data_IF_270459021454
#
_entry.id   IF_270459021454
#
_cell.length_a   1.000
_cell.length_b   1.000
_cell.length_c   1.000
_cell.angle_alpha   90.00
_cell.angle_beta   90.00
_cell.angle_gamma   90.00
#
_symmetry.space_group_name_H-M   'P 1'
#
loop_
_entity.id
_entity.type
_entity.pdbx_description
1 polymer ?
#
# COMPACT_ATOMS: atom_id res chain seq x y z
N UNK A 1 28.97 78.47 -27.60
CA UNK A 1 30.09 78.41 -26.40
C UNK A 1 29.24 78.82 -25.51
N UNK A 2 29.35 77.68 -24.53
CA UNK A 2 29.26 78.06 -22.94
C UNK A 2 29.10 76.61 -22.57
N UNK A 3 30.12 75.68 -22.21
CA UNK A 3 30.18 74.35 -21.27
C UNK A 3 29.66 75.22 -19.79
N UNK A 4 28.44 74.20 -19.56
CA UNK A 4 28.07 74.28 -17.70
C UNK A 4 28.65 73.12 -17.27
N UNK A 5 29.73 73.89 -16.32
CA UNK A 5 30.35 72.72 -15.57
C UNK A 5 29.91 71.97 -14.77
N UNK A 6 29.76 70.60 -14.59
CA UNK A 6 29.26 69.88 -13.48
C UNK A 6 29.50 70.57 -12.10
N UNK A 7 28.47 71.00 -11.18
CA UNK A 7 29.23 71.64 -10.21
C UNK A 7 29.15 70.59 -9.37
N UNK A 8 30.17 70.57 -8.65
CA UNK A 8 30.32 69.94 -7.39
C UNK A 8 29.78 70.19 -5.93
N UNK A 9 28.70 69.68 -6.23
CA UNK A 9 28.41 69.77 -4.50
C UNK A 9 27.43 68.56 -4.07
N UNK A 10 28.36 67.93 -3.10
CA UNK A 10 27.76 67.62 -2.02
C UNK A 10 26.87 66.70 -2.40
N UNK A 11 27.16 65.28 -2.67
CA UNK A 11 26.53 64.29 -2.08
C UNK A 11 26.95 64.24 -0.46
N UNK A 12 25.34 64.76 0.31
CA UNK A 12 25.42 64.42 1.51
C UNK A 12 24.01 64.71 1.88
N UNK A 13 23.57 63.10 2.54
CA UNK A 13 22.49 63.29 3.55
C UNK A 13 20.83 62.80 3.35
N UNK A 14 20.69 61.69 2.87
CA UNK A 14 19.70 61.23 3.66
C UNK A 14 19.84 60.89 5.00
N UNK A 15 19.78 61.68 5.48
CA UNK A 15 19.58 61.44 7.06
C UNK A 15 18.46 60.74 7.57
N UNK A 16 18.23 59.52 8.07
CA UNK A 16 17.46 59.39 9.01
C UNK A 16 17.48 58.22 10.19
N UNK A 17 17.01 58.98 11.17
CA UNK A 17 16.79 58.51 12.81
C UNK A 17 18.55 58.38 13.71
N UNK A 18 17.99 58.98 15.02
CA UNK A 18 19.11 58.79 15.52
C UNK A 18 19.72 57.64 16.30
N UNK A 19 21.12 58.47 16.16
CA UNK A 19 22.14 56.61 16.90
C UNK A 19 23.37 56.45 16.15
N UNK A 20 23.74 57.24 15.09
CA UNK A 20 24.70 56.96 13.72
C UNK A 20 25.57 57.27 14.76
N UNK A 21 27.28 56.92 15.15
CA UNK A 21 28.37 57.32 15.77
C UNK A 21 29.29 58.09 14.82
N UNK A 22 29.53 59.06 15.56
CA UNK A 22 30.39 59.75 14.94
C UNK A 22 31.73 59.75 13.93
N UNK A 23 32.22 58.47 13.94
CA UNK A 23 33.41 57.90 13.50
C UNK A 23 33.08 57.88 11.67
N UNK A 24 32.01 57.38 11.10
CA UNK A 24 31.81 57.29 10.21
C UNK A 24 32.24 55.62 9.63
N UNK A 25 32.96 54.74 10.35
CA UNK A 25 32.93 53.49 10.92
C UNK A 25 31.95 53.21 10.33
N UNK A 26 31.29 52.19 9.77
CA UNK A 26 29.79 50.76 10.06
C UNK A 26 30.49 50.42 11.55
N UNK A 27 30.59 50.58 11.86
CA UNK A 27 30.77 49.56 13.66
C UNK A 27 30.86 47.59 12.64
N UNK A 28 31.58 47.27 12.74
CA UNK A 28 31.81 45.83 12.06
C UNK A 28 30.69 45.07 12.47
N UNK A 29 29.82 44.94 11.12
CA UNK A 29 28.59 44.01 11.08
C UNK A 29 29.07 43.03 11.49
N UNK A 30 27.98 42.49 12.61
CA UNK A 30 28.40 41.15 14.00
C UNK A 30 28.58 39.59 12.99
N UNK A 31 29.36 40.00 12.38
CA UNK A 31 29.82 38.82 11.81
C UNK A 31 30.56 37.45 12.53
N UNK A 32 29.10 36.82 12.59
CA UNK A 32 29.50 35.30 12.99
C UNK A 32 30.36 34.78 13.34
N UNK A 33 31.10 34.27 14.43
CA UNK A 33 32.82 33.52 14.11
C UNK A 33 32.47 32.53 13.64
N UNK A 34 33.49 32.11 12.67
CA UNK A 34 33.86 30.98 11.41
C UNK A 34 33.40 29.34 12.17
N UNK A 35 33.72 29.42 13.46
CA UNK A 35 33.05 28.65 14.34
C UNK A 35 31.42 28.15 14.42
N UNK A 36 30.82 29.25 14.50
CA UNK A 36 29.20 29.04 14.58
C UNK A 36 28.72 28.91 13.00
N UNK A 37 29.53 29.65 11.99
CA UNK A 37 29.05 29.08 10.89
C UNK A 37 29.62 27.65 10.19
N UNK A 38 30.09 27.17 10.98
CA UNK A 38 30.41 25.80 10.62
C UNK A 38 29.32 24.69 11.41
N UNK A 39 29.06 25.28 12.53
CA UNK A 39 28.46 24.50 13.34
C UNK A 39 26.87 24.49 12.85
N UNK A 40 25.84 25.86 12.07
CA UNK A 40 25.09 25.57 11.49
C UNK A 40 24.85 25.41 9.94
N UNK A 41 26.22 25.49 9.37
CA UNK A 41 26.19 24.31 8.41
C UNK A 41 25.84 22.38 8.79
N UNK A 42 26.83 22.30 9.57
CA UNK A 42 26.57 20.82 9.88
C UNK A 42 25.01 20.51 10.80
N UNK A 43 24.61 21.25 11.44
CA UNK A 43 23.01 21.18 12.03
C UNK A 43 22.30 21.09 10.69
N UNK A 44 22.62 21.72 9.97
CA UNK A 44 21.43 22.08 8.68
C UNK A 44 21.73 20.40 7.68
N UNK A 45 22.71 20.14 7.87
CA UNK A 45 23.28 18.93 7.10
C UNK A 45 22.79 17.67 7.76
N UNK A 46 22.81 17.65 8.99
CA UNK A 46 22.31 16.58 9.97
C UNK A 46 20.58 16.10 9.34
N UNK A 47 20.30 17.81 10.12
CA UNK A 47 18.47 17.84 9.32
C UNK A 47 17.88 17.18 7.99
N UNK A 48 18.87 17.56 7.19
CA UNK A 48 18.49 17.03 5.64
C UNK A 48 18.61 15.75 5.83
N UNK A 49 19.53 15.07 5.96
CA UNK A 49 19.74 13.90 6.02
C UNK A 49 18.34 12.82 7.02
N UNK A 50 18.92 13.61 8.19
CA UNK A 50 17.44 13.27 8.83
C UNK A 50 15.85 12.98 8.44
N UNK A 51 15.62 14.16 7.23
CA UNK A 51 14.60 13.92 6.46
C UNK A 51 14.61 13.38 5.48
N UNK A 52 16.16 13.05 4.55
CA UNK A 52 15.89 11.88 3.62
C UNK A 52 15.90 10.53 4.08
N UNK A 53 16.38 10.16 5.63
CA UNK A 53 16.01 9.28 6.04
C UNK A 53 14.75 8.78 6.61
N UNK A 54 13.67 9.92 6.74
CA UNK A 54 12.36 9.18 6.98
C UNK A 54 12.08 9.24 5.61
N UNK A 55 11.96 9.83 4.37
CA UNK A 55 11.77 9.63 3.11
C UNK A 55 11.77 8.19 2.81
N UNK A 56 13.07 7.87 3.14
CA UNK A 56 12.73 6.53 3.22
C UNK A 56 12.72 5.68 3.13
N UNK A 57 12.48 5.64 5.05
CA UNK A 57 12.04 5.11 5.91
C UNK A 57 9.85 4.90 5.23
N UNK A 58 9.90 5.84 4.99
CA UNK A 58 8.31 5.71 4.26
C UNK A 58 8.04 5.07 3.26
N UNK A 59 9.13 5.35 2.26
CA UNK A 59 9.03 4.40 0.86
C UNK A 59 9.01 2.76 1.21
N UNK A 60 10.09 2.65 1.83
CA UNK A 60 9.97 1.19 2.40
C UNK A 60 8.88 0.99 2.99
N UNK A 61 8.66 1.40 4.10
CA UNK A 61 7.15 0.80 4.52
C UNK A 61 6.26 0.73 3.68
N UNK A 62 5.81 1.25 2.72
CA UNK A 62 4.91 1.31 1.76
C UNK A 62 5.28 0.56 0.84
N UNK A 63 6.35 0.00 0.45
CA UNK A 63 6.94 -1.33 -0.35
C UNK A 63 6.64 -2.58 0.16
N UNK A 64 7.07 -2.68 1.49
CA UNK A 64 6.53 -3.92 2.28
C UNK A 64 5.40 -4.04 2.71
N UNK A 65 4.25 -2.51 2.46
CA UNK A 65 2.61 -2.97 2.56
C UNK A 65 2.26 -3.55 1.53
N UNK A 66 2.70 -2.87 0.15
CA UNK A 66 1.79 -3.34 -1.22
C UNK A 66 2.58 -4.79 -1.51
N UNK A 67 3.64 -5.24 -0.91
CA UNK A 67 3.92 -6.40 -1.01
C UNK A 67 3.19 -7.72 -0.41
N UNK A 68 2.43 -7.57 0.87
CA UNK A 68 1.91 -8.11 1.93
C UNK A 68 0.72 -7.88 1.28
N UNK A 69 0.10 -7.07 0.78
CA UNK A 69 -1.15 -7.10 0.18
C UNK A 69 -1.65 -7.76 -0.82
N UNK A 70 -0.23 -7.69 -2.02
CA UNK A 70 -0.35 -8.26 -3.28
C UNK A 70 -0.19 -10.14 -2.54
N UNK A 71 0.53 -10.77 -1.50
CA UNK A 71 0.19 -11.58 -1.63
C UNK A 71 -0.83 -12.21 -0.79
N UNK A 72 -1.53 -11.19 -0.36
CA UNK A 72 -3.06 -11.82 -0.03
C UNK A 72 -3.97 -11.98 -0.54
N UNK A 73 -3.70 -10.85 -1.61
CA UNK A 73 -4.75 -11.05 -2.78
C UNK A 73 -4.79 -12.30 -3.52
N UNK A 74 -3.82 -12.56 -3.67
CA UNK A 74 -2.92 -14.08 -4.38
C UNK A 74 -3.74 -15.06 -4.07
N UNK A 75 -3.48 -15.26 -2.54
CA UNK A 75 -3.82 -16.28 -1.28
C UNK A 75 -5.59 -16.30 -1.84
N UNK A 76 -5.76 -15.43 -1.81
CA UNK A 76 -7.88 -15.18 -1.99
C UNK A 76 -8.25 -15.51 -3.24
N UNK A 77 -7.15 -15.19 -4.01
CA UNK A 77 -7.64 -15.39 -5.91
C UNK A 77 -7.19 -17.33 -5.69
N UNK A 78 -6.32 -17.36 -5.17
CA UNK A 78 -6.27 -19.17 -5.66
C UNK A 78 -7.35 -19.88 -4.05
N UNK A 79 -7.77 -19.46 -3.96
CA UNK A 79 -8.67 -20.05 -2.67
C UNK A 79 -10.33 -19.77 -3.26
N UNK A 80 -10.31 -18.38 -3.86
CA UNK A 80 -11.81 -18.78 -4.89
C UNK A 80 -11.95 -19.43 -6.47
N UNK A 81 -10.61 -20.17 -6.84
CA UNK A 81 -10.26 -20.39 -8.08
C UNK A 81 -10.94 -21.88 -7.35
N UNK A 82 -10.32 -22.04 -6.10
CA UNK A 82 -10.27 -23.44 -6.00
C UNK A 82 -12.16 -23.89 -5.77
N UNK A 83 -12.53 -22.77 -4.74
CA UNK A 83 -13.85 -22.96 -4.94
C UNK A 83 -14.73 -22.83 -5.44
N UNK A 84 -14.90 -22.37 -6.34
CA UNK A 84 -15.23 -22.34 -7.74
C UNK A 84 -15.34 -23.74 -8.75
N UNK A 85 -14.17 -23.99 -8.82
CA UNK A 85 -13.60 -25.36 -9.30
C UNK A 85 -14.39 -26.75 -8.26
N UNK A 86 -14.32 -26.52 -7.52
CA UNK A 86 -15.30 -27.63 -6.28
C UNK A 86 -17.09 -27.35 -6.43
N UNK A 87 -17.41 -26.08 -6.53
CA UNK A 87 -18.73 -25.81 -6.79
C UNK A 87 -18.56 -26.28 -8.16
N UNK A 88 -18.83 -25.72 -9.26
CA UNK A 88 -18.65 -26.84 -10.10
C UNK A 88 -18.75 -28.10 -10.67
N UNK A 89 -17.99 -28.88 -9.62
CA UNK A 89 -17.88 -30.39 -10.16
C UNK A 89 -18.98 -30.52 -9.16
N UNK A 90 -19.54 -30.31 -8.44
CA UNK A 90 -20.65 -30.42 -7.16
C UNK A 90 -22.22 -30.20 -8.27
N UNK A 91 -21.71 -28.92 -8.90
CA UNK A 91 -22.82 -28.94 -10.01
C UNK A 91 -23.37 -29.42 -10.95
N UNK A 92 -22.40 -30.18 -11.19
CA UNK A 92 -22.09 -31.10 -12.72
C UNK A 92 -22.23 -32.42 -12.08
N UNK A 93 -21.74 -33.12 -10.70
CA UNK A 93 -22.27 -34.23 -10.22
C UNK A 93 -23.92 -34.17 -9.87
N UNK A 94 -24.22 -33.18 -9.34
CA UNK A 94 -25.84 -32.63 -9.24
C UNK A 94 -26.67 -33.46 -10.57
N UNK A 95 -26.23 -32.65 -11.80
CA UNK A 95 -26.71 -32.29 -12.91
C UNK A 95 -26.68 -33.71 -13.59
N UNK A 96 -25.81 -34.35 -13.63
CA UNK A 96 -25.68 -35.94 -14.11
C UNK A 96 -26.25 -36.82 -13.04
N UNK A 97 -26.38 -36.23 -11.75
CA UNK A 97 -27.36 -37.96 -11.02
C UNK A 97 -28.39 -36.93 -10.94
N UNK A 98 -29.11 -36.29 -11.83
CA UNK A 98 -30.47 -36.22 -12.50
C UNK A 98 -31.74 -36.28 -10.74
N UNK A 99 -32.95 -36.24 -11.06
CA UNK A 99 -33.87 -36.18 -10.27
C UNK A 99 -33.86 -37.30 -9.21
N UNK A 100 -32.94 -38.40 -9.17
CA UNK A 100 -33.29 -39.34 -8.35
C UNK A 100 -31.85 -39.45 -7.64
N UNK A 101 -31.02 -38.44 -7.40
CA UNK A 101 -29.88 -38.59 -6.68
C UNK A 101 -30.40 -38.68 -5.07
N UNK A 102 -30.25 -39.73 -4.36
CA UNK A 102 -29.99 -39.98 -3.09
C UNK A 102 -29.13 -39.15 -2.33
N UNK A 103 -29.12 -38.27 -1.51
CA UNK A 103 -28.53 -37.14 -1.27
C UNK A 103 -27.30 -37.83 -0.56
N UNK A 104 -26.04 -37.44 -1.65
CA UNK A 104 -24.73 -37.78 -1.58
C UNK A 104 -24.13 -37.02 0.14
N UNK A 105 -24.69 -36.40 0.86
CA UNK A 105 -24.47 -35.48 2.05
C UNK A 105 -23.96 -36.53 3.19
N UNK A 106 -24.04 -37.21 3.13
CA UNK A 106 -23.87 -38.66 3.97
C UNK A 106 -22.64 -38.96 4.55
N UNK A 107 -22.14 -38.58 5.61
CA UNK A 107 -20.53 -39.54 5.97
C UNK A 107 -20.44 -40.53 5.53
N UNK A 108 -21.21 -41.53 5.53
CA UNK A 108 -21.43 -43.16 5.31
C UNK A 108 -20.95 -43.05 3.76
N UNK A 109 -21.47 -42.78 2.93
CA UNK A 109 -21.24 -42.75 1.29
C UNK A 109 -20.01 -42.31 0.97
N UNK A 110 -20.28 -40.54 1.59
CA UNK A 110 -18.69 -39.91 1.20
C UNK A 110 -17.37 -40.99 1.61
N UNK A 111 -17.63 -41.88 2.33
CA UNK A 111 -16.40 -43.45 2.81
C UNK A 111 -16.33 -44.21 1.88
N UNK A 112 -17.42 -43.97 0.47
CA UNK A 112 -17.78 -45.27 -0.08
C UNK A 112 -16.55 -45.41 -1.47
N UNK A 113 -16.17 -46.51 -1.61
CA UNK A 113 -15.22 -46.31 -3.22
C UNK A 113 -15.97 -45.96 -4.39
N UNK A 114 -15.28 -45.63 -5.19
CA UNK A 114 -15.81 -44.54 -6.32
C UNK A 114 -17.11 -45.68 -7.32
N UNK A 115 -16.25 -46.65 -7.26
CA UNK A 115 -17.36 -48.04 -7.74
C UNK A 115 -18.93 -47.73 -6.97
N UNK A 116 -18.61 -48.29 -5.86
CA UNK A 116 -20.12 -48.13 -5.01
C UNK A 116 -20.97 -47.23 -5.16
N UNK A 117 -20.45 -45.68 -5.31
CA UNK A 117 -20.79 -44.89 -5.02
C UNK A 117 -21.65 -44.44 -6.74
N UNK A 118 -20.94 -44.86 -7.94
CA UNK A 118 -21.13 -44.83 -9.22
C UNK A 118 -22.52 -46.09 -9.11
N UNK A 119 -22.47 -47.15 -8.55
CA UNK A 119 -23.56 -47.74 -8.90
C UNK A 119 -25.08 -47.24 -7.94
N UNK A 120 -24.58 -46.80 -6.42
CA UNK A 120 -26.04 -46.29 -5.92
C UNK A 120 -26.40 -44.83 -6.90
N UNK A 121 -25.58 -44.31 -7.69
CA UNK A 121 -26.08 -43.21 -8.79
C UNK A 121 -26.57 -43.49 -9.53
N UNK A 122 -26.68 -44.76 -10.28
CA UNK A 122 -26.87 -45.69 -11.13
C UNK A 122 -28.40 -46.42 -10.90
N UNK A 123 -28.80 -46.49 -9.85
CA UNK A 123 -30.13 -47.56 -9.19
C UNK A 123 -31.04 -46.68 -9.94
N UNK A 124 -31.53 -47.50 -10.89
CA UNK A 124 -32.98 -47.34 -11.70
C UNK A 124 -34.22 -47.12 -10.29
N UNK A 125 -34.87 -46.25 -10.95
CA UNK A 125 -36.00 -45.22 -10.42
C UNK A 125 -37.08 -46.59 -9.80
N UNK A 126 -37.39 -48.03 -10.20
CA UNK A 126 -38.03 -48.99 -10.04
C UNK A 126 -36.89 -49.87 -8.32
N UNK A 127 -35.79 -49.07 -8.58
CA UNK A 127 -34.95 -50.13 -7.28
C UNK A 127 -34.82 -49.19 -6.36
N UNK A 128 -34.98 -47.97 -6.11
CA UNK A 128 -35.47 -46.73 -5.42
C UNK A 128 -36.76 -46.86 -4.82
N UNK A 129 -37.81 -47.33 -5.65
CA UNK A 129 -38.68 -47.59 -5.33
C UNK A 129 -39.40 -48.66 -4.29
N UNK A 130 -38.96 -49.90 -4.74
CA UNK A 130 -38.60 -51.17 -3.83
C UNK A 130 -38.05 -50.86 -2.91
N UNK A 131 -37.20 -50.46 -2.52
CA UNK A 131 -35.97 -49.93 -1.36
C UNK A 131 -36.99 -48.96 -0.46
N UNK A 132 -37.81 -48.32 -0.71
CA UNK A 132 -38.41 -46.71 0.19
C UNK A 132 -39.72 -47.53 0.51
N UNK A 133 -40.32 -48.33 -0.29
CA UNK A 133 -41.06 -49.29 0.48
C UNK A 133 -40.64 -50.43 1.24
N UNK A 134 -39.42 -50.83 1.37
CA UNK A 134 -38.83 -52.24 2.45
C UNK A 134 -38.60 -51.43 4.28
N UNK A 135 -38.08 -49.76 3.85
CA UNK A 135 -37.95 -49.41 5.23
C UNK A 135 -38.99 -49.35 6.07
N UNK A 136 -39.54 -49.86 7.15
CA UNK A 136 -40.41 -49.20 8.24
C UNK A 136 -40.50 -48.09 8.69
#
# INVERSE_FOLDING_TARGET
MYDKPISVEQNAKYIEVEGIPVSGRTWKDKALPIRTKMMIKNSKKKWLEQQQMQRHMKLVSLEAKQLIENRKEEIRLKRQRRLEKQSKKVENEIRAAGPNAIVLSNKKVSKMSKKAKKQLMSMTPELISKLRNRMP
#
